data_IF_779334798560
#
_entry.id   IF_779334798560
#
_cell.length_a   1.000
_cell.length_b   1.000
_cell.length_c   1.000
_cell.angle_alpha   90.00
_cell.angle_beta   90.00
_cell.angle_gamma   90.00
#
_symmetry.space_group_name_H-M   'P 1'
#
loop_
_entity.id
_entity.type
_entity.pdbx_description
1 polymer ?
#
# COMPACT_ATOMS: atom_id res chain seq x y z
N UNK A 1 -19.97 19.77 48.16
CA UNK A 1 -20.69 20.04 47.14
C UNK A 1 -19.78 19.91 45.76
N UNK A 2 -20.08 18.43 45.51
CA UNK A 2 -19.35 17.86 44.69
C UNK A 2 -20.22 17.84 43.35
N UNK A 3 -20.10 18.41 42.17
CA UNK A 3 -21.29 18.54 41.26
C UNK A 3 -20.81 17.36 40.37
N UNK A 4 -21.95 16.46 40.14
CA UNK A 4 -22.01 15.90 39.53
C UNK A 4 -21.79 15.78 38.07
N UNK A 5 -20.53 15.21 37.56
CA UNK A 5 -20.12 15.16 36.17
C UNK A 5 -21.63 14.58 35.93
N UNK A 6 -22.52 14.84 35.33
CA UNK A 6 -23.45 14.96 34.51
C UNK A 6 -23.29 13.90 32.95
N UNK A 7 -23.06 12.48 32.99
CA UNK A 7 -22.91 12.06 31.42
C UNK A 7 -23.78 12.61 30.72
N UNK A 8 -24.36 13.51 30.02
CA UNK A 8 -25.48 13.29 29.08
C UNK A 8 -25.01 12.19 28.13
N UNK A 9 -25.67 11.43 28.10
CA UNK A 9 -26.05 10.27 26.93
C UNK A 9 -26.36 11.21 26.14
N UNK A 10 -24.82 10.96 24.93
CA UNK A 10 -24.99 11.33 23.65
C UNK A 10 -26.27 11.72 23.04
N UNK A 11 -27.39 12.32 22.58
CA UNK A 11 -28.61 12.24 21.72
C UNK A 11 -27.73 11.96 20.07
N UNK A 12 -28.45 11.21 19.46
CA UNK A 12 -27.86 10.78 18.30
C UNK A 12 -27.54 12.00 16.95
N UNK A 13 -26.29 12.08 17.19
CA UNK A 13 -25.39 13.66 16.39
C UNK A 13 -26.28 13.63 14.95
N UNK A 14 -27.05 14.60 15.13
CA UNK A 14 -27.15 15.36 13.40
C UNK A 14 -26.33 15.03 12.40
N UNK A 15 -26.76 14.90 11.22
CA UNK A 15 -25.19 14.86 10.11
C UNK A 15 -24.72 16.00 10.07
N UNK A 16 -25.34 17.12 10.37
CA UNK A 16 -24.89 18.51 10.00
C UNK A 16 -23.21 18.66 11.30
N UNK A 17 -23.97 18.23 12.43
CA UNK A 17 -23.01 18.19 13.24
C UNK A 17 -22.02 17.47 13.10
N UNK A 18 -22.46 15.89 12.93
CA UNK A 18 -21.45 14.83 12.47
C UNK A 18 -19.82 15.83 11.71
N UNK A 19 -20.66 16.18 10.05
CA UNK A 19 -19.96 16.82 9.19
C UNK A 19 -18.80 18.18 9.73
N UNK A 20 -19.28 18.97 10.34
CA UNK A 20 -18.62 19.81 11.76
C UNK A 20 -17.54 19.24 12.36
N UNK A 21 -17.66 18.44 13.33
CA UNK A 21 -16.65 17.87 14.34
C UNK A 21 -15.95 17.13 13.30
N UNK A 22 -16.53 16.60 12.05
CA UNK A 22 -15.18 15.85 11.08
C UNK A 22 -14.33 17.03 10.44
N UNK A 23 -15.19 17.99 9.84
CA UNK A 23 -14.18 18.85 9.26
C UNK A 23 -13.45 19.65 10.67
N UNK A 24 -13.45 19.98 11.56
CA UNK A 24 -12.91 21.19 12.60
C UNK A 24 -11.71 19.78 13.34
N UNK A 25 -11.94 18.14 13.42
CA UNK A 25 -11.15 17.09 13.53
C UNK A 25 -9.96 17.21 12.22
N UNK A 26 -10.35 17.29 10.96
CA UNK A 26 -9.40 17.37 10.29
C UNK A 26 -8.72 19.06 10.08
N UNK A 27 -8.87 19.60 10.68
CA UNK A 27 -8.23 20.79 10.51
C UNK A 27 -6.85 21.18 10.00
N UNK A 28 -5.74 20.38 11.05
CA UNK A 28 -4.72 20.75 10.98
C UNK A 28 -4.19 19.68 10.29
N UNK A 29 -4.68 18.29 10.17
CA UNK A 29 -3.99 17.94 8.71
C UNK A 29 -4.17 18.53 7.52
N UNK A 30 -5.42 18.97 7.21
CA UNK A 30 -5.93 20.14 6.20
C UNK A 30 -5.16 21.70 6.19
N UNK A 31 -3.71 21.80 7.39
CA UNK A 31 -3.28 22.77 7.05
C UNK A 31 -1.86 22.42 6.43
N UNK A 32 -1.53 21.00 7.30
CA UNK A 32 0.35 20.39 6.72
C UNK A 32 0.68 21.29 5.54
N UNK A 33 -0.16 21.21 4.25
CA UNK A 33 0.61 21.85 2.89
C UNK A 33 0.90 23.46 3.08
N UNK A 34 0.51 24.15 4.60
CA UNK A 34 0.77 25.73 4.17
C UNK A 34 2.40 24.95 5.50
N UNK A 35 2.83 24.29 5.47
CA UNK A 35 4.32 24.14 6.54
C UNK A 35 5.27 23.29 5.15
N UNK A 36 4.33 22.55 4.41
CA UNK A 36 5.56 21.60 3.39
C UNK A 36 4.74 21.55 2.55
N UNK A 37 5.10 22.61 1.18
CA UNK A 37 4.99 22.55 0.00
C UNK A 37 4.93 21.25 -0.91
N UNK A 38 5.59 20.37 -0.82
CA UNK A 38 5.64 18.75 -1.29
C UNK A 38 3.80 18.64 -0.91
N UNK A 39 3.40 19.01 -0.14
CA UNK A 39 1.89 18.22 0.27
C UNK A 39 1.29 18.59 -0.57
N UNK A 40 0.40 18.50 -1.25
CA UNK A 40 -1.05 18.97 -1.68
C UNK A 40 -1.94 19.52 -0.95
N UNK A 41 -2.79 20.38 -1.29
CA UNK A 41 -4.30 20.91 -0.40
C UNK A 41 -5.05 19.76 -1.18
N UNK A 42 -5.08 18.67 -1.56
CA UNK A 42 -6.63 17.67 -1.90
C UNK A 42 -5.27 16.44 -1.97
N UNK A 43 -6.90 15.79 -1.63
CA UNK A 43 -5.82 14.12 -1.86
C UNK A 43 -6.74 13.60 -2.84
N UNK A 44 -7.03 13.93 -3.81
CA UNK A 44 -7.41 13.55 -4.94
C UNK A 44 -6.49 12.60 -5.53
N UNK A 45 -5.33 12.32 -5.56
CA UNK A 45 -4.51 11.13 -5.78
C UNK A 45 -4.39 10.55 -4.85
N UNK A 46 -4.57 10.19 -4.13
CA UNK A 46 -5.09 8.84 -2.64
C UNK A 46 -5.99 8.23 -3.36
N UNK A 47 -7.01 9.35 -3.57
CA UNK A 47 -8.37 8.72 -3.29
C UNK A 47 -8.60 7.76 -4.96
N UNK A 48 -7.71 8.91 -5.60
CA UNK A 48 -7.32 7.79 -7.13
C UNK A 48 -7.17 6.68 -7.10
N UNK A 49 -6.23 6.50 -6.29
CA UNK A 49 -5.32 4.94 -5.87
C UNK A 49 -5.99 3.85 -4.93
N UNK A 50 -6.72 4.48 -4.40
CA UNK A 50 -8.09 3.69 -3.46
C UNK A 50 -9.38 3.40 -4.41
N UNK A 51 -9.62 4.13 -4.69
CA UNK A 51 -10.46 3.74 -6.15
C UNK A 51 -10.84 2.45 -7.02
N UNK A 52 -8.97 1.80 -7.04
CA UNK A 52 -9.16 0.74 -7.73
C UNK A 52 -9.38 -0.32 -6.75
N UNK A 53 -9.05 0.05 -5.37
CA UNK A 53 -9.05 -1.19 -4.07
C UNK A 53 -10.16 -1.55 -3.56
N UNK A 54 -11.45 0.00 -3.86
CA UNK A 54 -12.75 0.07 -3.24
C UNK A 54 -13.64 -0.83 -4.39
N UNK A 55 -13.30 -0.74 -5.87
CA UNK A 55 -13.26 -1.37 -6.62
C UNK A 55 -13.39 -3.09 -6.70
N UNK A 56 -12.06 -3.25 -6.59
CA UNK A 56 -11.62 -4.66 -6.57
C UNK A 56 -12.26 -5.22 -5.49
N UNK A 57 -12.61 -4.79 -3.69
CA UNK A 57 -12.99 -5.02 -2.81
C UNK A 57 -14.92 -5.29 -3.06
N UNK A 58 -15.69 -4.43 -3.66
CA UNK A 58 -16.90 -4.94 -4.85
C UNK A 58 -16.91 -6.01 -5.46
N UNK A 59 -15.86 -6.28 -6.30
CA UNK A 59 -16.04 -7.49 -7.07
C UNK A 59 -15.78 -8.85 -6.74
N UNK A 60 -14.59 -8.79 -5.69
CA UNK A 60 -14.01 -9.93 -4.66
C UNK A 60 -15.24 -10.41 -3.58
N UNK A 61 -16.36 -10.79 -3.94
CA UNK A 61 -17.15 -11.30 -3.08
C UNK A 61 -16.87 -11.23 -1.53
N UNK A 62 -15.73 -12.29 -1.52
CA UNK A 62 -15.49 -12.81 0.00
C UNK A 62 -14.41 -13.05 -0.07
N UNK A 63 -13.63 -12.55 1.52
CA UNK A 63 -12.92 -12.68 2.26
C UNK A 63 -13.65 -13.32 3.24
N UNK A 64 -13.76 -14.66 3.35
CA UNK A 64 -14.49 -15.27 4.17
C UNK A 64 -13.87 -15.36 5.79
N UNK A 65 -12.49 -15.24 5.53
CA UNK A 65 -11.51 -14.79 7.14
C UNK A 65 -11.58 -13.62 6.91
N UNK A 66 -10.71 -13.19 8.37
CA UNK A 66 -10.20 -12.17 8.72
C UNK A 66 -8.62 -12.34 8.38
N UNK A 67 -7.85 -13.87 8.45
CA UNK A 67 -6.75 -13.87 7.95
C UNK A 67 -6.48 -13.49 6.50
N UNK A 68 -7.32 -14.02 5.66
CA UNK A 68 -7.20 -13.79 4.43
C UNK A 68 -7.75 -12.18 3.72
N UNK A 69 -8.25 -11.20 4.41
CA UNK A 69 -7.73 -9.89 4.65
C UNK A 69 -6.98 -9.50 4.97
N UNK A 70 -6.35 -9.56 5.48
CA UNK A 70 -4.85 -9.55 6.23
C UNK A 70 -3.78 -9.55 5.09
N UNK A 71 -3.56 -11.35 5.02
CA UNK A 71 -3.03 -11.50 4.00
C UNK A 71 -2.72 -10.51 2.47
N UNK A 72 -4.20 -11.04 2.11
CA UNK A 72 -4.34 -9.18 1.13
C UNK A 72 -4.24 -8.26 0.85
N UNK A 73 -4.04 -7.86 2.02
CA UNK A 73 -3.65 -5.98 2.57
C UNK A 73 -2.45 -6.12 2.32
N UNK A 74 -1.18 -7.12 3.03
CA UNK A 74 -0.24 -7.33 2.88
C UNK A 74 0.29 -7.32 1.03
N UNK A 75 0.05 -8.59 0.29
CA UNK A 75 0.35 -8.13 -0.84
C UNK A 75 -0.39 -6.95 -1.93
N UNK A 76 -1.35 -6.49 -1.28
CA UNK A 76 -1.96 -4.98 -2.02
C UNK A 76 -0.73 -4.21 -1.34
N UNK A 77 -0.66 -4.06 -0.33
CA UNK A 77 0.43 -2.97 -0.17
C UNK A 77 1.59 -3.09 -0.85
N UNK A 78 2.09 -4.20 -1.21
CA UNK A 78 3.79 -4.55 -1.74
C UNK A 78 3.01 -4.35 -3.23
N UNK A 79 2.43 -4.73 -3.75
CA UNK A 79 1.80 -4.10 -5.24
C UNK A 79 2.27 -2.56 -5.59
N UNK A 80 0.97 -1.90 -4.58
CA UNK A 80 1.63 -0.52 -4.70
C UNK A 80 2.35 -0.38 -4.46
N UNK A 81 3.83 -0.51 -3.48
CA UNK A 81 5.09 -0.35 -3.79
C UNK A 81 5.16 -0.50 -4.95
N UNK A 82 5.30 -1.48 -5.50
CA UNK A 82 6.08 -1.46 -7.06
C UNK A 82 5.54 -0.73 -7.92
N UNK A 83 4.51 -0.29 -7.75
CA UNK A 83 3.75 0.67 -8.81
C UNK A 83 4.47 1.95 -8.51
N UNK A 84 4.75 2.09 -7.56
CA UNK A 84 5.01 3.60 -6.50
C UNK A 84 6.51 3.90 -7.64
N UNK A 85 7.34 2.60 -7.36
CA UNK A 85 8.84 2.34 -7.79
C UNK A 85 8.97 2.47 -9.31
N UNK A 86 7.55 2.02 -10.09
CA UNK A 86 7.84 1.88 -10.73
C UNK A 86 7.95 -0.20 -12.02
N UNK A 87 7.82 -0.81 -10.70
CA UNK A 87 8.58 -1.64 -10.94
C UNK A 87 7.27 -2.52 -11.47
N UNK A 88 7.51 -3.98 -12.37
CA UNK A 88 6.53 -5.19 -12.51
C UNK A 88 5.95 -5.73 -11.62
N UNK A 89 4.89 -5.36 -10.81
CA UNK A 89 4.95 -6.42 -9.43
C UNK A 89 4.89 -8.09 -9.87
N UNK A 90 4.91 -8.48 -11.04
CA UNK A 90 5.09 -9.71 -11.21
C UNK A 90 6.70 -10.36 -11.31
N UNK A 91 7.24 -9.78 -12.04
CA UNK A 91 8.79 -9.64 -12.17
C UNK A 91 9.12 -9.99 -10.69
N UNK A 92 9.10 -8.71 -10.11
CA UNK A 92 9.27 -8.38 -8.72
C UNK A 92 9.21 -9.31 -7.63
N UNK A 93 8.03 -9.67 -7.36
CA UNK A 93 7.28 -10.72 -6.92
C UNK A 93 8.21 -12.34 -7.00
N UNK A 94 7.50 -12.59 -8.16
CA UNK A 94 8.44 -14.21 -8.60
C UNK A 94 10.12 -13.96 -8.01
N UNK A 95 11.26 -12.86 -8.71
CA UNK A 95 12.25 -12.57 -8.29
C UNK A 95 12.30 -12.74 -6.70
N UNK A 96 12.34 -12.03 -6.18
CA UNK A 96 11.46 -11.83 -4.47
C UNK A 96 11.53 -13.27 -3.72
N UNK A 97 10.65 -14.05 -4.45
CA UNK A 97 9.86 -15.15 -3.13
C UNK A 97 11.18 -16.30 -3.79
N UNK A 98 11.86 -16.05 -5.24
CA UNK A 98 12.82 -17.22 -5.17
C UNK A 98 14.22 -16.83 -3.97
N UNK A 99 14.72 -15.55 -4.02
CA UNK A 99 15.50 -15.39 -3.72
C UNK A 99 15.13 -15.19 -1.84
N UNK A 100 14.12 -15.00 -1.51
CA UNK A 100 13.77 -14.64 -0.12
C UNK A 100 14.22 -16.16 0.83
N UNK A 101 14.44 -17.15 0.26
CA UNK A 101 14.81 -18.26 1.53
C UNK A 101 16.52 -18.14 0.96
N UNK A 102 17.31 -17.56 0.07
CA UNK A 102 18.70 -17.65 0.11
C UNK A 102 19.06 -16.28 0.41
N UNK A 103 18.33 -15.07 1.34
CA UNK A 103 18.51 -13.93 1.81
C UNK A 103 18.75 -13.78 3.52
N UNK A 104 20.11 -13.21 3.83
CA UNK A 104 19.85 -13.31 5.28
C UNK A 104 18.88 -12.39 5.76
N UNK A 105 18.46 -12.75 6.85
CA UNK A 105 16.93 -12.51 7.50
C UNK A 105 17.38 -11.02 8.28
N UNK A 106 18.65 -10.58 8.27
CA UNK A 106 18.55 -9.34 8.81
C UNK A 106 18.84 -7.68 7.70
N UNK A 107 18.64 -8.27 6.76
CA UNK A 107 18.51 -7.47 5.44
C UNK A 107 17.54 -7.48 4.47
N UNK A 108 16.60 -7.90 5.38
CA UNK A 108 15.35 -8.36 4.13
C UNK A 108 14.75 -6.91 3.32
N UNK A 109 15.13 -5.72 4.60
CA UNK A 109 15.00 -4.34 3.79
C UNK A 109 15.31 -4.06 2.23
N UNK A 110 16.60 -4.63 1.92
CA UNK A 110 17.07 -4.86 0.66
C UNK A 110 16.14 -4.97 -0.35
N UNK A 111 15.33 -6.02 -0.13
CA UNK A 111 14.33 -7.03 -0.91
C UNK A 111 13.30 -5.96 -1.08
N UNK A 112 13.46 -5.08 -0.61
CA UNK A 112 11.51 -4.25 -0.69
C UNK A 112 11.60 -3.70 -1.95
N UNK A 113 10.48 -2.96 -2.82
CA UNK A 113 9.79 -2.58 -3.91
C UNK A 113 11.46 -1.14 -4.13
N UNK A 114 11.36 -0.27 -2.71
CA UNK A 114 12.37 0.73 -2.90
C UNK A 114 13.52 0.37 -3.54
N UNK A 115 14.11 -0.73 -2.72
CA UNK A 115 15.76 -0.84 -2.85
C UNK A 115 15.72 -2.01 -3.86
N UNK A 116 15.03 -2.77 -4.49
CA UNK A 116 14.99 -4.09 -5.31
C UNK A 116 16.08 -3.28 -6.80
N UNK A 117 16.05 -2.63 -7.43
CA UNK A 117 16.65 -2.61 -8.37
C UNK A 117 18.19 -2.06 -8.12
N UNK A 118 18.54 -1.31 -7.13
CA UNK A 118 19.59 -1.77 -6.64
C UNK A 118 20.20 -3.00 -5.98
N UNK A 119 19.57 -3.55 -5.10
CA UNK A 119 19.91 -5.25 -4.88
C UNK A 119 20.19 -5.94 -5.93
N UNK A 120 19.40 -6.32 -6.95
CA UNK A 120 19.01 -6.89 -8.17
C UNK A 120 20.17 -6.51 -8.97
N UNK A 121 20.60 -5.83 -9.58
CA UNK A 121 22.29 -5.18 -9.74
C UNK A 121 23.25 -5.70 -9.26
N UNK A 122 23.16 -5.44 -7.88
CA UNK A 122 24.34 -5.77 -7.07
C UNK A 122 24.07 -7.66 -6.81
N UNK A 123 23.06 -8.25 -7.19
CA UNK A 123 23.14 -9.84 -6.91
C UNK A 123 24.65 -10.58 -7.49
N UNK A 124 25.24 -11.62 -6.75
CA UNK A 124 26.30 -12.37 -7.11
C UNK A 124 25.92 -13.28 -7.90
N UNK A 125 26.81 -14.02 -9.12
CA UNK A 125 26.33 -15.08 -9.91
C UNK A 125 25.51 -16.46 -9.49
N UNK A 126 25.63 -16.44 -8.48
CA UNK A 126 24.57 -17.78 -7.80
C UNK A 126 23.30 -17.15 -7.42
N UNK A 127 23.37 -16.28 -7.54
CA UNK A 127 21.74 -15.50 -6.93
C UNK A 127 21.02 -15.25 -8.21
N UNK A 128 21.46 -14.65 -9.20
CA UNK A 128 20.93 -14.59 -10.38
C UNK A 128 20.34 -16.18 -10.99
N UNK A 129 21.27 -16.96 -10.86
CA UNK A 129 20.78 -18.24 -11.52
C UNK A 129 19.18 -18.27 -10.73
N UNK A 130 19.73 -18.02 -9.46
CA UNK A 130 18.34 -18.15 -8.89
C UNK A 130 16.85 -17.57 -9.65
N UNK A 131 17.08 -16.29 -9.69
CA UNK A 131 16.42 -15.34 -10.28
C UNK A 131 15.83 -15.42 -11.96
N UNK A 132 17.17 -15.84 -12.79
CA UNK A 132 16.82 -16.27 -14.12
C UNK A 132 17.01 -17.17 -13.76
N UNK A 133 15.83 -18.60 -14.16
CA UNK A 133 16.31 -19.89 -14.51
C UNK A 133 16.44 -20.12 -15.81
N UNK A 134 16.68 -20.85 -16.25
CA UNK A 134 17.22 -21.19 -17.78
C UNK A 134 15.41 -21.41 -18.03
N UNK A 135 14.77 -21.72 -17.67
CA UNK A 135 13.37 -21.72 -18.60
C UNK A 135 12.32 -20.99 -18.33
N UNK A 136 12.73 -19.21 -17.87
CA UNK A 136 12.24 -18.01 -17.71
C UNK A 136 12.16 -17.59 -19.52
N UNK A 137 10.60 -18.14 -19.56
CA UNK A 137 10.42 -16.95 -20.96
C UNK A 137 10.55 -15.76 -20.70
N UNK A 138 11.23 -15.38 -22.24
CA UNK A 138 11.74 -14.09 -22.28
C UNK A 138 10.40 -13.03 -21.58
N UNK A 139 10.78 -11.84 -21.24
CA UNK A 139 9.48 -10.99 -20.96
C UNK A 139 9.00 -10.62 -21.72
N UNK A 140 7.49 -10.66 -21.95
CA UNK A 140 6.74 -10.21 -22.71
C UNK A 140 6.58 -8.93 -23.33
N UNK A 141 7.46 -7.95 -22.47
CA UNK A 141 7.58 -6.55 -22.77
C UNK A 141 6.02 -6.26 -21.81
N UNK A 142 6.12 -4.73 -21.84
CA UNK A 142 5.02 -3.94 -20.81
C UNK A 142 3.79 -4.54 -21.58
N UNK A 143 2.80 -5.00 -20.75
CA UNK A 143 1.68 -5.25 -20.31
C UNK A 143 0.95 -3.38 -20.80
N UNK A 144 0.81 -3.43 -21.90
CA UNK A 144 -0.02 -2.17 -22.25
C UNK A 144 -1.45 -2.39 -21.85
N UNK A 145 -1.69 -1.99 -21.31
CA UNK A 145 -3.07 -1.82 -20.37
C UNK A 145 -3.01 -0.53 -21.22
N UNK A 146 -4.06 -0.23 -22.18
CA UNK A 146 -4.36 1.03 -22.47
C UNK A 146 -5.49 1.27 -22.05
N UNK A 147 -6.06 2.70 -21.72
CA UNK A 147 -6.16 3.39 -20.56
C UNK A 147 -7.82 2.99 -20.54
#
# INVERSE_FOLDING_TARGET
MDEAKQERAAEPRGRIETALNYATNLHDARRAFLADPRLKLHNNDSERELRSLKKGLDNWMHFETKAGLEVYTVYRSLIASCALHRLNPYDYLEEVLRLVRHWPADRFVELAPKHWLTTRAGLDERLRRVIHPPWRRPDPGPIINAA
#
